data_IF_759340411617
#
_entry.id   IF_759340411617
#
_cell.length_a   1.000
_cell.length_b   1.000
_cell.length_c   1.000
_cell.angle_alpha   90.00
_cell.angle_beta   90.00
_cell.angle_gamma   90.00
#
_symmetry.space_group_name_H-M   'P 1'
#
loop_
_entity.id
_entity.type
_entity.pdbx_description
1 polymer ?
#
# COMPACT_ATOMS: atom_id res chain seq x y z
N UNK A 1 8.13 -0.21 25.07
CA UNK A 1 6.56 -0.15 23.81
C UNK A 1 5.63 0.78 24.37
N UNK A 2 4.95 1.47 23.14
CA UNK A 2 3.83 1.99 22.78
C UNK A 2 2.92 1.14 23.12
N UNK A 3 1.72 1.78 24.12
CA UNK A 3 0.25 0.75 24.28
C UNK A 3 -0.02 0.93 23.01
N UNK A 4 -1.38 -0.02 22.57
CA UNK A 4 -1.53 0.15 21.30
C UNK A 4 -3.02 1.18 20.95
N UNK A 5 -3.45 1.40 21.86
CA UNK A 5 -4.45 2.72 22.03
C UNK A 5 -3.93 3.80 21.83
N UNK A 6 -2.67 4.23 22.17
CA UNK A 6 -1.94 5.69 21.80
C UNK A 6 -0.82 5.47 20.55
N UNK A 7 -1.21 4.09 19.99
CA UNK A 7 0.08 3.94 18.91
C UNK A 7 -0.80 4.61 17.74
N UNK A 8 -0.26 5.98 17.34
CA UNK A 8 -0.73 6.87 16.58
C UNK A 8 0.07 6.17 14.72
N UNK A 9 1.10 5.41 15.29
CA UNK A 9 1.71 4.88 14.06
C UNK A 9 1.43 3.70 13.43
N UNK A 10 0.87 3.03 14.39
CA UNK A 10 -0.24 1.54 13.78
C UNK A 10 1.04 0.31 13.77
N UNK A 11 2.16 0.90 14.49
CA UNK A 11 3.67 0.22 14.45
C UNK A 11 3.23 -1.09 15.36
N UNK A 12 2.89 -1.22 16.49
CA UNK A 12 2.36 -2.36 17.41
C UNK A 12 2.02 -3.42 16.64
N UNK A 13 1.47 -4.44 17.36
CA UNK A 13 1.87 -5.81 16.47
C UNK A 13 0.30 -6.04 16.43
N UNK A 14 -0.71 -5.70 17.15
CA UNK A 14 -2.25 -5.34 17.41
C UNK A 14 -2.52 -4.75 16.43
N UNK A 15 -2.05 -3.36 16.32
CA UNK A 15 -2.87 -2.64 15.58
C UNK A 15 -2.64 -2.52 13.77
N UNK A 16 -1.17 -3.43 13.63
CA UNK A 16 -0.29 -4.13 12.29
C UNK A 16 -0.88 -5.15 11.79
N UNK A 17 -1.40 -6.27 12.78
CA UNK A 17 -2.40 -7.08 12.27
C UNK A 17 -3.85 -6.88 11.98
N UNK A 18 -4.60 -5.78 12.79
CA UNK A 18 -5.74 -5.40 12.47
C UNK A 18 -5.80 -4.79 10.80
N UNK A 19 -4.66 -3.90 10.88
CA UNK A 19 -4.96 -3.42 9.37
C UNK A 19 -4.87 -4.57 8.65
N UNK A 20 -3.69 -5.50 8.73
CA UNK A 20 -3.75 -6.93 7.94
C UNK A 20 -4.92 -7.57 7.51
N UNK A 21 -6.03 -7.69 8.11
CA UNK A 21 -7.16 -8.09 8.42
C UNK A 21 -8.65 -7.70 7.60
N UNK A 22 -8.04 -6.60 7.19
CA UNK A 22 -9.39 -5.06 6.42
C UNK A 22 -9.90 -5.13 7.76
N UNK A 23 -9.37 -5.02 8.99
CA UNK A 23 -10.30 -4.17 10.28
C UNK A 23 -10.38 -2.90 9.90
N UNK A 24 -10.43 -2.17 8.88
CA UNK A 24 -10.45 -1.02 8.52
C UNK A 24 -10.94 0.53 9.50
N UNK A 25 -11.39 -0.28 10.81
CA UNK A 25 -12.30 1.06 10.92
C UNK A 25 -11.82 1.87 12.11
N UNK A 26 -10.38 1.36 12.45
CA UNK A 26 -10.39 2.19 13.45
C UNK A 26 -8.55 2.78 13.15
N UNK A 27 -7.84 2.45 12.88
CA UNK A 27 -6.37 2.49 12.57
C UNK A 27 -5.71 2.39 11.07
N UNK A 28 -5.39 3.27 10.55
CA UNK A 28 -4.47 3.22 9.40
C UNK A 28 -3.65 3.77 9.85
N UNK A 29 -2.30 3.15 9.24
CA UNK A 29 -1.15 3.32 9.06
C UNK A 29 -0.54 4.47 7.94
N UNK A 30 -0.28 5.66 8.88
CA UNK A 30 -0.29 6.93 8.44
C UNK A 30 0.10 7.30 6.79
N UNK A 31 1.31 6.39 6.35
CA UNK A 31 1.57 6.30 4.77
C UNK A 31 0.91 5.73 3.84
N UNK A 32 -0.11 4.88 4.56
CA UNK A 32 -1.33 4.14 3.81
C UNK A 32 -2.33 5.35 3.55
N UNK A 33 -2.69 5.63 4.65
CA UNK A 33 -4.03 6.85 4.58
C UNK A 33 -3.18 8.31 3.51
N UNK A 34 -2.01 8.53 3.73
CA UNK A 34 -2.19 9.59 2.72
C UNK A 34 -2.46 9.40 1.43
N UNK A 35 -1.43 8.00 0.98
CA UNK A 35 -1.35 7.54 -0.83
C UNK A 35 -2.91 7.14 -0.73
N UNK A 36 -3.70 6.60 -0.10
CA UNK A 36 -5.14 6.74 -0.20
C UNK A 36 -5.75 8.15 -0.79
N UNK A 37 -5.20 9.01 0.25
CA UNK A 37 -6.04 10.29 0.14
C UNK A 37 -5.75 11.08 -1.34
N UNK A 38 -4.68 10.56 -1.51
CA UNK A 38 -3.75 11.21 -3.15
C UNK A 38 -4.78 10.39 -3.90
N UNK A 39 -4.56 9.46 -3.98
CA UNK A 39 -5.35 8.45 -5.14
C UNK A 39 -6.88 9.06 -5.35
N UNK A 40 -7.85 9.08 -3.90
CA UNK A 40 -9.26 9.58 -4.26
C UNK A 40 -9.06 10.74 -4.84
N UNK A 41 -8.26 11.87 -4.58
CA UNK A 41 -8.11 13.32 -5.36
C UNK A 41 -7.08 13.00 -6.87
N UNK A 42 -6.80 12.24 -7.21
CA UNK A 42 -6.09 11.65 -8.44
C UNK A 42 -7.74 11.47 -9.21
N UNK A 43 -8.57 10.43 -8.69
CA UNK A 43 -10.06 10.41 -9.45
C UNK A 43 -9.82 9.30 -10.56
N UNK A 44 -8.09 8.31 -10.22
CA UNK A 44 -8.46 7.32 -11.32
C UNK A 44 -8.69 6.41 -10.44
N UNK A 45 -9.49 5.51 -11.61
CA UNK A 45 -9.53 4.09 -11.19
C UNK A 45 -8.56 2.97 -11.65
N UNK A 46 -8.46 1.99 -9.75
CA UNK A 46 -7.29 1.29 -9.83
C UNK A 46 -7.52 -0.29 -9.83
N UNK A 47 -9.14 -0.23 -10.43
CA UNK A 47 -9.38 -1.87 -10.47
C UNK A 47 -8.75 -2.32 -12.23
N UNK A 48 -8.37 -3.74 -11.92
CA UNK A 48 -7.41 -4.27 -12.85
C UNK A 48 -6.11 -3.60 -13.32
N UNK A 49 -5.88 -2.75 -12.66
CA UNK A 49 -4.40 -2.13 -13.14
C UNK A 49 -3.50 -2.46 -12.52
N UNK A 50 -2.26 -2.66 -13.32
CA UNK A 50 -0.75 -3.16 -12.74
C UNK A 50 -0.18 -2.22 -12.18
N UNK A 51 -0.33 -2.53 -10.39
CA UNK A 51 0.92 -1.66 -9.68
C UNK A 51 2.20 -2.40 -9.27
N UNK A 52 3.29 -1.60 -9.69
CA UNK A 52 4.68 -1.86 -9.07
C UNK A 52 4.95 -1.19 -7.79
N UNK A 53 5.24 -1.96 -6.58
CA UNK A 53 5.25 -1.48 -5.34
C UNK A 53 7.18 -1.97 -5.39
N UNK A 54 8.16 -0.52 -5.10
CA UNK A 54 9.23 -0.95 -5.31
C UNK A 54 9.35 -0.57 -3.95
N UNK A 55 9.90 -1.67 -2.83
CA UNK A 55 10.07 -1.96 -1.42
C UNK A 55 9.02 -2.37 -0.81
N UNK A 56 9.89 -3.28 0.22
CA UNK A 56 8.81 -4.25 1.25
C UNK A 56 8.66 -3.78 2.60
N UNK A 57 9.26 -2.81 2.96
CA UNK A 57 9.49 -2.36 4.33
C UNK A 57 8.02 -2.87 4.99
N UNK A 58 8.00 -3.20 6.44
CA UNK A 58 7.10 -3.17 7.33
C UNK A 58 5.71 -2.18 7.45
N UNK A 59 6.40 -0.98 7.46
CA UNK A 59 5.87 0.47 7.56
C UNK A 59 5.13 1.29 6.13
N UNK A 60 5.67 0.59 5.38
CA UNK A 60 5.64 1.94 4.08
C UNK A 60 5.11 0.40 3.09
N UNK A 61 6.11 0.08 2.35
CA UNK A 61 5.91 -0.94 1.35
C UNK A 61 4.70 -2.13 1.11
N UNK A 62 5.04 -3.23 2.19
CA UNK A 62 4.17 -4.33 2.63
C UNK A 62 2.41 -3.48 3.02
N UNK A 63 2.41 -2.61 3.87
CA UNK A 63 0.92 -2.59 4.08
C UNK A 63 0.51 -1.43 2.64
N UNK A 64 1.26 -0.36 1.80
CA UNK A 64 0.89 0.04 0.69
C UNK A 64 0.22 -1.27 -0.41
N UNK A 65 1.53 -2.16 -0.80
CA UNK A 65 0.83 -2.88 -1.41
C UNK A 65 -0.35 -4.23 -1.27
N UNK A 66 -0.79 -4.35 0.54
CA UNK A 66 -1.76 -4.62 0.92
C UNK A 66 -2.78 -3.73 0.50
N UNK A 67 -2.93 -2.68 0.68
CA UNK A 67 -4.57 -1.67 0.36
C UNK A 67 -4.23 -1.70 -0.81
N UNK A 68 -3.69 -1.70 -1.51
CA UNK A 68 -3.74 -1.51 -3.11
C UNK A 68 -3.85 -2.81 -3.77
N UNK A 69 -3.64 -3.88 -3.91
CA UNK A 69 -4.36 -5.19 -3.43
C UNK A 69 -6.02 -5.34 -3.11
N UNK A 70 -6.32 -4.82 -2.15
CA UNK A 70 -7.37 -5.58 -1.32
C UNK A 70 -8.78 -4.38 -2.11
N UNK A 71 -9.72 -4.96 -1.82
CA UNK A 71 -11.31 -4.26 -2.90
C UNK A 71 -11.43 -3.62 -1.44
N UNK A 72 -11.61 -2.50 -1.37
CA UNK A 72 -11.81 -1.36 -0.77
C UNK A 72 -12.43 -0.31 -0.93
N UNK A 73 -13.71 -0.38 -0.54
CA UNK A 73 -14.92 1.14 -0.65
C UNK A 73 -14.64 1.72 0.12
N UNK A 74 -14.91 3.25 -0.26
CA UNK A 74 -14.64 4.31 0.83
C UNK A 74 -16.41 4.88 1.47
N UNK A 75 -16.48 5.28 2.22
CA UNK A 75 -18.05 5.61 2.92
C UNK A 75 -18.48 6.34 1.50
N UNK A 76 -18.26 6.83 0.41
CA UNK A 76 -19.03 7.15 -0.84
C UNK A 76 -19.09 5.96 -2.00
N UNK A 77 -18.69 4.50 -1.61
CA UNK A 77 -18.94 3.61 -1.91
C UNK A 77 -17.88 3.57 -3.87
N UNK A 78 -16.38 4.68 -3.54
CA UNK A 78 -15.88 4.51 -4.65
C UNK A 78 -14.59 3.19 -4.19
N UNK A 79 -14.45 2.36 -5.71
CA UNK A 79 -13.50 1.93 -4.80
C UNK A 79 -12.15 2.09 -5.50
N UNK A 80 -11.36 2.36 -4.33
CA UNK A 80 -10.14 3.21 -4.22
C UNK A 80 -8.84 2.22 -4.21
N UNK A 81 -9.01 1.07 -4.77
CA UNK A 81 -7.78 -0.01 -4.63
C UNK A 81 -8.89 -1.28 -5.56
N UNK A 82 -8.19 -2.66 -5.30
CA UNK A 82 -8.50 -3.66 -6.48
C UNK A 82 -7.80 -3.60 -7.76
N UNK A 83 -6.15 -3.39 -7.43
CA UNK A 83 -5.11 -3.29 -8.20
C UNK A 83 -4.48 -4.55 -8.38
N UNK A 84 -3.95 -5.14 -9.44
CA UNK A 84 -2.76 -6.86 -9.65
C UNK A 84 -1.73 -5.95 -8.80
N UNK A 85 -1.28 -6.29 -8.15
CA UNK A 85 -0.31 -5.37 -7.46
C UNK A 85 1.71 -6.26 -7.06
N UNK A 86 2.34 -6.03 -8.12
CA UNK A 86 4.16 -6.91 -7.76
C UNK A 86 4.49 -6.04 -6.77
N UNK A 87 5.35 -6.46 -5.81
CA UNK A 87 6.24 -6.18 -4.75
C UNK A 87 7.70 -6.44 -5.65
N UNK A 88 8.50 -5.26 -5.56
CA UNK A 88 9.97 -5.83 -6.29
C UNK A 88 10.49 -5.40 -4.68
N UNK A 89 12.04 -5.77 -4.87
CA UNK A 89 12.68 -5.00 -3.53
C UNK A 89 14.04 -5.36 -4.02
N UNK A 90 15.16 -5.15 -2.93
CA UNK A 90 16.81 -4.95 -3.30
C UNK A 90 17.13 -6.28 -3.64
N UNK A 91 16.29 -7.73 -3.55
CA UNK A 91 17.13 -8.67 -4.30
C UNK A 91 15.94 -9.03 -5.22
N UNK A 92 15.10 -8.40 -5.96
CA UNK A 92 14.40 -8.68 -7.33
C UNK A 92 15.62 -8.69 -8.41
N UNK A 93 15.80 -9.27 -9.21
CA UNK A 93 16.57 -9.30 -9.88
C UNK A 93 16.76 -8.21 -11.17
N UNK A 94 17.99 -7.27 -11.77
CA UNK A 94 17.50 -6.14 -12.40
C UNK A 94 16.78 -6.12 -13.59
N UNK A 95 17.19 -7.41 -14.69
CA UNK A 95 16.27 -7.79 -15.60
C UNK A 95 14.20 -7.73 -15.15
N UNK A 96 14.26 -8.14 -13.75
CA UNK A 96 13.14 -8.54 -13.61
C UNK A 96 12.03 -6.82 -13.05
N UNK A 97 12.90 -6.36 -12.50
CA UNK A 97 12.52 -5.10 -11.68
C UNK A 97 12.00 -4.21 -12.80
N UNK A 98 13.19 -4.17 -14.42
CA UNK A 98 13.17 -3.15 -14.99
C UNK A 98 11.76 -3.76 -15.95
N UNK A 99 11.72 -5.03 -16.03
CA UNK A 99 10.23 -5.82 -16.98
C UNK A 99 9.23 -5.13 -16.16
N UNK A 100 8.84 -5.27 -14.76
CA UNK A 100 7.63 -5.02 -14.58
C UNK A 100 7.50 -3.26 -13.96
N UNK A 101 8.70 -2.59 -14.08
CA UNK A 101 8.43 -1.19 -14.23
C UNK A 101 7.98 -0.47 -15.12
N UNK A 102 8.51 -1.40 -16.33
CA UNK A 102 8.23 -0.48 -17.98
C UNK A 102 6.30 -1.35 -18.53
N UNK A 103 5.97 -2.28 -17.38
CA UNK A 103 4.45 -2.51 -17.71
C UNK A 103 3.63 -2.47 -16.68
N UNK A 104 3.94 -1.83 -15.74
CA UNK A 104 3.34 -0.74 -14.72
C UNK A 104 2.37 0.21 -15.24
N UNK A 105 0.98 0.08 -14.77
CA UNK A 105 0.34 1.41 -15.25
C UNK A 105 0.73 2.75 -14.04
N UNK A 106 1.08 1.53 -12.62
CA UNK A 106 1.61 2.62 -11.69
C UNK A 106 2.59 1.89 -11.21
N UNK A 107 4.04 2.88 -10.18
CA UNK A 107 4.94 2.48 -9.92
C UNK A 107 4.45 3.53 -8.38
N UNK A 108 4.85 2.86 -7.76
CA UNK A 108 5.09 3.22 -6.44
C UNK A 108 6.67 3.39 -5.85
N UNK A 109 7.28 3.77 -5.57
CA UNK A 109 9.24 3.69 -5.16
C UNK A 109 9.10 4.13 -3.59
N UNK A 110 8.90 3.42 -2.88
CA UNK A 110 9.18 2.80 -0.78
C UNK A 110 10.77 2.60 -0.94
N UNK A 111 11.80 2.85 -1.51
CA UNK A 111 12.52 3.52 -1.59
C UNK A 111 13.58 4.00 -0.95
N UNK A 112 14.43 4.11 -0.61
CA UNK A 112 15.28 5.27 -0.27
C UNK A 112 16.68 5.44 -1.20
N UNK A 113 16.45 5.45 -2.30
CA UNK A 113 17.54 5.37 -3.29
C UNK A 113 17.32 5.67 -4.17
N UNK A 114 18.09 7.13 -4.81
CA UNK A 114 17.65 8.35 -5.64
C UNK A 114 18.48 7.29 -6.84
#
# INVERSE_FOLDING_TARGET
CIRSDKDVDAHSILNYNLYRQKSISLITIPVVAAVREILLEINEPLQGKDVVVIGRSKYVGTPLALMLSQTVADSKNSLVSDATVTICHRDTHINNLTWYCKHADIIVSAVGRP
#
